data_IF_181342695095
#
_entry.id   IF_181342695095
#
_cell.length_a   1.000
_cell.length_b   1.000
_cell.length_c   1.000
_cell.angle_alpha   90.00
_cell.angle_beta   90.00
_cell.angle_gamma   90.00
#
_symmetry.space_group_name_H-M   'P 1'
#
loop_
_entity.id
_entity.type
_entity.pdbx_description
1 polymer ?
#
# COMPACT_ATOMS: atom_id res chain seq x y z
N UNK A 1 -3.75 -8.83 -0.18
CA UNK A 1 -3.68 -7.31 0.68
C UNK A 1 -5.17 -6.10 0.70
N UNK A 2 -5.63 -6.12 -0.66
CA UNK A 2 -6.12 -4.80 -0.43
C UNK A 2 -7.39 -4.93 0.27
N UNK A 3 -8.38 -6.10 0.57
CA UNK A 3 -9.12 -6.13 1.63
C UNK A 3 -8.96 -5.72 3.02
N UNK A 4 -8.06 -5.89 3.46
CA UNK A 4 -7.40 -5.47 4.97
C UNK A 4 -7.55 -4.21 4.73
N UNK A 5 -6.47 -2.94 3.81
CA UNK A 5 -6.61 -1.94 3.27
C UNK A 5 -8.11 -0.79 3.78
N UNK A 6 -8.64 -1.78 2.78
CA UNK A 6 -9.94 -1.39 2.73
C UNK A 6 -10.72 -1.49 4.14
N UNK A 7 -10.67 -2.56 4.67
CA UNK A 7 -11.43 -2.40 6.22
C UNK A 7 -11.12 -1.12 7.06
N UNK A 8 -9.39 -1.17 7.19
CA UNK A 8 -9.00 -0.17 7.63
C UNK A 8 -9.62 1.47 7.59
N UNK A 9 -10.13 1.53 6.00
CA UNK A 9 -10.44 3.01 5.72
C UNK A 9 -12.30 2.96 5.80
N UNK A 10 -12.69 1.93 5.28
CA UNK A 10 -14.12 1.85 6.11
C UNK A 10 -14.20 1.68 7.15
N UNK A 11 -13.63 1.42 8.05
CA UNK A 11 -14.13 1.66 9.45
C UNK A 11 -14.38 2.45 10.00
N UNK A 12 -13.41 3.64 10.03
CA UNK A 12 -14.17 5.13 10.86
C UNK A 12 -15.08 5.75 9.96
N UNK A 13 -15.23 5.65 8.71
CA UNK A 13 -16.60 5.89 7.90
C UNK A 13 -17.98 5.56 8.40
N UNK A 14 -17.65 3.82 8.58
CA UNK A 14 -18.83 3.20 9.84
C UNK A 14 -19.45 3.84 10.61
N UNK A 15 -18.25 4.46 11.88
CA UNK A 15 -18.30 4.98 12.42
C UNK A 15 -19.26 6.22 12.53
N UNK A 16 -18.68 6.89 11.43
CA UNK A 16 -19.36 8.55 11.10
C UNK A 16 -20.72 8.41 10.48
N UNK A 17 -21.12 6.69 9.65
CA UNK A 17 -22.58 6.59 9.65
C UNK A 17 -23.49 6.25 11.28
N UNK A 18 -22.77 5.99 11.95
CA UNK A 18 -23.55 5.77 13.18
C UNK A 18 -23.82 7.09 14.15
N UNK A 19 -22.87 7.76 13.77
CA UNK A 19 -22.97 9.32 14.46
C UNK A 19 -24.37 9.67 14.11
N UNK A 20 -24.39 9.47 12.68
CA UNK A 20 -25.50 10.06 11.71
C UNK A 20 -27.04 9.65 12.09
N UNK A 21 -26.67 8.19 12.27
CA UNK A 21 -27.99 7.70 12.63
C UNK A 21 -28.48 7.80 13.65
N UNK A 22 -27.65 8.17 14.65
CA UNK A 22 -27.85 8.05 16.00
C UNK A 22 -28.64 10.01 16.49
N UNK A 23 -27.78 10.86 15.61
CA UNK A 23 -28.53 12.05 15.42
C UNK A 23 -29.69 12.16 14.83
N UNK A 24 -30.17 10.80 13.97
CA UNK A 24 -31.24 10.89 13.19
C UNK A 24 -32.44 10.91 14.22
N UNK A 25 -32.01 9.46 15.04
CA UNK A 25 -33.20 9.32 15.70
C UNK A 25 -33.27 10.12 17.12
N UNK A 26 -32.32 10.79 17.17
CA UNK A 26 -32.61 11.85 18.73
C UNK A 26 -33.19 12.97 18.22
N UNK A 27 -33.44 13.67 16.77
CA UNK A 27 -33.97 14.44 16.22
C UNK A 27 -35.57 13.95 15.05
N UNK A 28 -35.85 12.56 15.11
CA UNK A 28 -37.02 11.98 14.92
C UNK A 28 -37.37 11.89 16.58
N UNK A 29 -36.83 11.32 17.34
CA UNK A 29 -37.72 11.53 18.55
C UNK A 29 -38.33 12.94 18.96
N UNK A 30 -37.30 14.26 19.37
CA UNK A 30 -38.33 15.30 19.20
C UNK A 30 -39.38 15.73 17.83
N UNK A 31 -39.42 15.67 17.16
CA UNK A 31 -40.01 15.64 15.64
C UNK A 31 -41.57 14.86 16.36
N UNK A 32 -41.46 13.42 17.00
CA UNK A 32 -42.42 13.05 17.55
C UNK A 32 -43.25 13.45 18.59
N UNK A 33 -42.40 14.22 19.75
CA UNK A 33 -42.99 14.93 20.88
C UNK A 33 -43.23 16.03 20.55
N UNK A 34 -43.40 16.37 19.06
CA UNK A 34 -44.37 18.35 19.05
C UNK A 34 -43.14 18.98 19.02
N UNK A 35 -42.29 18.45 19.03
CA UNK A 35 -41.12 19.76 19.28
C UNK A 35 -40.66 20.36 20.56
N UNK A 36 -41.41 19.52 21.81
CA UNK A 36 -40.91 19.33 23.11
C UNK A 36 -40.02 18.36 23.43
N UNK A 37 -38.20 18.36 23.28
CA UNK A 37 -37.75 17.47 23.80
C UNK A 37 -36.96 17.59 25.05
N UNK A 38 -36.86 16.62 26.06
CA UNK A 38 -36.13 16.72 27.64
C UNK A 38 -34.66 16.53 26.71
N UNK A 39 -33.80 17.45 27.22
CA UNK A 39 -32.45 17.65 27.23
C UNK A 39 -32.03 16.09 27.91
N UNK A 40 -32.85 15.10 28.73
CA UNK A 40 -32.06 13.98 29.14
C UNK A 40 -32.47 13.15 27.63
N UNK A 41 -33.45 13.08 26.53
CA UNK A 41 -33.80 12.34 25.22
C UNK A 41 -32.94 13.03 24.46
N UNK A 42 -32.47 14.09 24.14
CA UNK A 42 -31.34 14.50 23.48
C UNK A 42 -29.77 13.85 23.49
N UNK A 43 -29.73 14.22 25.21
CA UNK A 43 -28.52 13.64 25.48
C UNK A 43 -27.94 12.13 25.19
N UNK A 44 -29.16 11.03 25.61
CA UNK A 44 -29.07 9.88 25.47
C UNK A 44 -28.39 9.51 23.50
N UNK A 45 -29.06 10.20 22.58
CA UNK A 45 -28.79 10.35 21.34
C UNK A 45 -27.57 10.41 20.69
N UNK A 46 -27.30 11.75 21.19
CA UNK A 46 -25.61 12.20 21.40
C UNK A 46 -24.90 11.15 21.52
N UNK A 47 -25.13 10.60 22.77
CA UNK A 47 -24.12 9.76 23.88
C UNK A 47 -23.81 8.60 23.17
N UNK A 48 -25.22 7.96 22.53
CA UNK A 48 -24.84 6.63 21.21
C UNK A 48 -23.60 7.20 20.20
N UNK A 49 -24.41 8.14 19.40
CA UNK A 49 -23.46 8.74 18.32
C UNK A 49 -22.05 8.81 18.81
N UNK A 50 -21.62 9.30 19.52
CA UNK A 50 -20.44 9.39 20.54
C UNK A 50 -19.52 8.33 20.72
N UNK A 51 -20.11 6.92 21.62
CA UNK A 51 -19.92 5.02 21.99
C UNK A 51 -19.36 4.64 20.30
N UNK A 52 -20.49 4.90 19.31
CA UNK A 52 -20.13 4.12 18.06
C UNK A 52 -19.23 4.58 17.40
N UNK A 53 -18.32 6.03 17.95
CA UNK A 53 -17.58 6.73 16.83
C UNK A 53 -16.19 6.30 17.60
N UNK A 54 -16.42 5.71 18.81
CA UNK A 54 -15.25 5.33 19.95
C UNK A 54 -14.89 3.82 19.64
N UNK A 55 -15.85 3.45 19.15
CA UNK A 55 -15.97 1.79 19.17
C UNK A 55 -15.39 1.66 17.12
N UNK A 56 -15.98 2.44 16.39
CA UNK A 56 -15.19 2.36 15.12
C UNK A 56 -13.85 2.62 15.20
N UNK A 57 -12.98 3.80 16.09
CA UNK A 57 -11.77 3.84 16.33
C UNK A 57 -11.21 2.75 16.63
N UNK A 58 -11.70 2.08 18.07
CA UNK A 58 -10.94 1.27 18.28
C UNK A 58 -10.92 0.02 17.64
N UNK A 59 -11.67 -0.26 16.61
CA UNK A 59 -11.62 -1.61 15.76
C UNK A 59 -10.43 -1.07 14.62
N UNK A 60 -10.68 0.53 14.13
CA UNK A 60 -9.64 0.95 13.12
C UNK A 60 -7.91 0.17 13.74
N UNK A 61 -8.26 0.88 14.83
CA UNK A 61 -6.38 0.71 14.36
C UNK A 61 -5.95 -0.05 14.63
N UNK A 62 -6.36 -1.61 15.49
CA UNK A 62 -5.84 -2.55 15.37
C UNK A 62 -5.82 -3.58 13.77
N UNK A 63 -6.44 -2.52 13.01
CA UNK A 63 -6.62 -3.37 11.56
C UNK A 63 -5.75 -3.10 10.75
N UNK A 64 -5.60 -1.12 11.08
CA UNK A 64 -4.48 -0.30 10.60
C UNK A 64 -3.13 -1.31 10.89
N UNK A 65 -3.11 -1.26 12.11
CA UNK A 65 -1.38 -2.20 12.48
C UNK A 65 -1.35 -3.47 11.91
N UNK A 66 -2.18 -4.11 11.93
CA UNK A 66 -2.82 -5.83 11.21
C UNK A 66 -1.79 -4.86 9.00
N UNK A 67 -2.55 -4.56 8.91
CA UNK A 67 -2.27 -4.09 7.42
C UNK A 67 -0.96 -3.53 7.11
N UNK A 68 0.00 -2.75 7.97
CA UNK A 68 1.08 -2.49 7.85
C UNK A 68 1.80 -3.20 8.03
N UNK A 69 1.47 -4.31 8.81
CA UNK A 69 2.61 -5.28 8.81
C UNK A 69 2.85 -6.87 8.00
N UNK A 70 1.20 -6.82 7.32
CA UNK A 70 1.15 -8.13 6.32
C UNK A 70 1.58 -7.34 5.16
N UNK A 71 1.22 -6.09 4.86
CA UNK A 71 2.22 -4.99 3.71
C UNK A 71 3.36 -5.19 3.35
N UNK A 72 3.96 -4.99 4.48
CA UNK A 72 5.82 -4.81 4.80
C UNK A 72 6.18 -6.76 4.56
N UNK A 73 5.54 -7.55 5.12
CA UNK A 73 6.26 -8.38 4.92
C UNK A 73 5.60 -9.63 3.33
N UNK A 74 4.72 -8.89 2.46
CA UNK A 74 4.40 -9.24 1.05
C UNK A 74 5.60 -8.24 0.48
N UNK A 75 6.07 -7.32 0.71
CA UNK A 75 6.35 -6.51 -0.32
C UNK A 75 8.20 -6.95 0.05
N UNK A 76 8.56 -7.31 0.80
CA UNK A 76 9.90 -8.41 1.68
C UNK A 76 10.21 -9.72 0.09
N UNK A 77 9.00 -10.41 0.62
CA UNK A 77 8.56 -11.35 -0.79
C UNK A 77 8.37 -10.99 -1.84
N UNK A 78 7.94 -9.74 -2.00
CA UNK A 78 8.05 -9.29 -3.67
C UNK A 78 9.34 -9.16 -4.34
N UNK A 79 10.65 -8.87 -3.56
CA UNK A 79 12.00 -8.11 -3.25
C UNK A 79 12.78 -9.51 -3.48
N UNK A 80 12.32 -10.52 -2.75
CA UNK A 80 12.85 -11.97 -2.48
C UNK A 80 12.42 -12.42 -4.12
N UNK A 81 11.44 -12.67 -4.83
CA UNK A 81 11.20 -12.94 -6.48
C UNK A 81 11.95 -11.83 -7.27
N UNK A 82 11.81 -11.05 -7.04
CA UNK A 82 12.81 -10.37 -8.09
C UNK A 82 14.07 -10.24 -7.83
N UNK A 83 14.93 -10.26 -6.86
CA UNK A 83 16.22 -11.04 -6.72
C UNK A 83 15.99 -12.33 -7.31
N UNK A 84 15.54 -13.19 -7.19
CA UNK A 84 15.77 -14.92 -7.59
C UNK A 84 15.29 -14.72 -8.76
N UNK A 85 14.30 -13.59 -9.91
CA UNK A 85 14.40 -13.33 -10.95
C UNK A 85 15.76 -13.28 -11.83
N UNK A 86 16.26 -11.75 -11.71
CA UNK A 86 17.46 -11.56 -11.82
C UNK A 86 18.78 -12.23 -12.05
N UNK A 87 18.76 -13.48 -10.51
CA UNK A 87 19.65 -14.25 -10.80
C UNK A 87 20.07 -15.33 -11.99
N UNK A 88 18.25 -15.67 -12.26
CA UNK A 88 18.14 -16.78 -12.84
C UNK A 88 18.59 -16.23 -14.51
N UNK A 89 18.06 -14.84 -14.86
CA UNK A 89 18.28 -14.10 -15.87
C UNK A 89 20.05 -13.78 -16.03
N UNK A 90 20.97 -13.86 -15.32
CA UNK A 90 22.08 -13.77 -14.98
C UNK A 90 23.02 -15.37 -15.39
N UNK A 91 22.31 -15.87 -14.83
CA UNK A 91 22.92 -17.70 -14.83
C UNK A 91 22.64 -17.70 -16.50
N UNK A 92 21.66 -17.60 -16.98
CA UNK A 92 21.51 -17.58 -18.61
C UNK A 92 21.87 -17.30 -19.24
N UNK A 93 22.53 -15.50 -18.80
CA UNK A 93 23.47 -14.83 -19.73
C UNK A 93 25.01 -15.31 -19.68
N UNK A 94 25.30 -15.81 -18.48
CA UNK A 94 26.65 -16.23 -18.48
C UNK A 94 27.16 -17.59 -18.80
N UNK A 95 25.95 -18.16 -19.00
CA UNK A 95 26.08 -19.32 -19.38
C UNK A 95 25.90 -19.73 -21.34
N UNK A 96 25.77 -18.19 -21.56
CA UNK A 96 26.67 -18.01 -23.07
C UNK A 96 27.80 -17.53 -23.20
N UNK A 97 28.46 -18.34 -23.45
CA UNK A 97 30.25 -17.69 -23.50
C UNK A 97 30.28 -17.17 -24.54
N UNK A 98 30.81 -16.05 -24.19
CA UNK A 98 30.88 -14.59 -25.79
C UNK A 98 31.61 -15.58 -26.52
N UNK A 99 31.25 -16.73 -27.24
CA UNK A 99 31.69 -17.05 -28.53
C UNK A 99 32.14 -15.81 -29.69
N UNK A 100 32.69 -15.11 -29.48
CA UNK A 100 32.82 -13.99 -30.27
C UNK A 100 33.62 -12.68 -30.18
N UNK A 101 34.81 -12.88 -29.73
CA UNK A 101 36.03 -12.09 -29.44
C UNK A 101 36.15 -11.73 -31.13
N UNK A 102 35.41 -10.52 -31.67
CA UNK A 102 36.31 -9.67 -32.82
C UNK A 102 37.35 -9.28 -32.15
N UNK A 103 38.57 -9.95 -31.96
CA UNK A 103 39.73 -9.24 -32.24
C UNK A 103 40.17 -8.67 -33.47
N UNK A 104 39.67 -7.23 -33.53
CA UNK A 104 40.46 -5.96 -34.88
C UNK A 104 41.87 -5.96 -34.12
N UNK A 105 42.58 -6.74 -34.94
CA UNK A 105 44.25 -6.05 -34.81
C UNK A 105 43.88 -4.90 -35.24
N UNK A 106 44.76 -3.65 -34.48
CA UNK A 106 45.33 -2.48 -35.49
C UNK A 106 46.23 -3.42 -36.37
N UNK A 107 46.07 -2.67 -37.65
CA UNK A 107 47.45 -2.89 -39.19
C UNK A 107 48.23 -1.67 -38.76
N UNK A 108 49.29 -1.41 -37.78
CA UNK A 108 49.99 -0.80 -37.77
C UNK A 108 51.16 -1.08 -38.16
N UNK A 109 51.65 -2.39 -38.45
CA UNK A 109 52.76 -2.91 -38.55
C UNK A 109 53.16 -2.69 -40.45
N UNK A 110 52.38 -1.91 -41.06
CA UNK A 110 53.48 -1.64 -42.27
C UNK A 110 53.46 -0.11 -42.45
N UNK A 111 53.96 0.57 -41.67
CA UNK A 111 54.53 1.88 -41.27
C UNK A 111 56.01 1.79 -41.32
N UNK A 112 56.56 0.49 -40.80
CA UNK A 112 57.92 0.33 -40.90
C UNK A 112 58.80 0.07 -41.56
N UNK A 113 58.18 -0.49 -42.38
CA UNK A 113 59.53 -0.99 -43.52
C UNK A 113 59.24 0.11 -44.93
N UNK A 114 58.46 1.26 -44.95
CA UNK A 114 58.36 2.42 -46.35
C UNK A 114 59.29 3.40 -45.81
N UNK A 115 60.43 2.91 -44.39
CA UNK A 115 60.95 4.24 -43.99
C UNK A 115 62.11 3.80 -43.73
N UNK A 116 62.94 3.14 -44.64
CA UNK A 116 64.08 2.80 -44.57
C UNK A 116 64.50 2.43 -46.00
N UNK A 117 64.39 3.08 -47.23
CA UNK A 117 64.86 2.95 -48.23
C UNK A 117 65.06 4.74 -49.31
N UNK A 118 65.74 5.36 -48.30
CA UNK A 118 66.41 6.36 -49.03
C UNK A 118 67.51 6.09 -50.02
#
# INVERSE_FOLDING_TARGET
LPVLATIAFLTPLLGLLGTVTGMIDAFGTIASSGGYATVTELSGGVYKSLLTTAAGLVVATPTFVAYSYLSSRVNTMVHDMERAGIEIVHMLTESRPIGGIISFQPEEAIRSEAQFDS
#
